data_IF_532501116300
#
_entry.id   IF_532501116300
#
_cell.length_a   1.000
_cell.length_b   1.000
_cell.length_c   1.000
_cell.angle_alpha   90.00
_cell.angle_beta   90.00
_cell.angle_gamma   90.00
#
_symmetry.space_group_name_H-M   'P 1'
#
loop_
_entity.id
_entity.type
_entity.pdbx_description
1 polymer ?
#
# COMPACT_ATOMS: atom_id res chain seq x y z
N UNK A 1 -16.88 17.75 -0.28
CA UNK A 1 -16.24 17.12 0.97
C UNK A 1 -15.17 15.83 0.77
N UNK A 2 -14.39 15.93 0.18
CA UNK A 2 -14.04 14.67 -0.18
C UNK A 2 -12.84 13.90 0.19
N UNK A 3 -13.32 12.81 1.14
CA UNK A 3 -12.75 11.73 1.65
C UNK A 3 -11.24 11.11 0.76
N UNK A 4 -10.09 11.11 0.97
CA UNK A 4 -9.24 10.86 0.58
C UNK A 4 -8.74 9.71 1.36
N UNK A 5 -9.15 8.55 0.89
CA UNK A 5 -9.18 7.30 1.64
C UNK A 5 -8.04 5.88 0.18
N UNK A 6 -7.00 5.42 0.74
CA UNK A 6 -6.37 4.49 0.19
C UNK A 6 -6.37 3.24 0.91
N UNK A 7 -6.51 2.26 -0.01
CA UNK A 7 -6.73 0.55 0.96
C UNK A 7 -5.27 0.04 -0.32
N UNK A 8 -4.73 -1.17 -0.04
CA UNK A 8 -3.65 -1.91 -0.19
C UNK A 8 -3.60 -2.87 0.60
N UNK A 9 -3.34 -4.38 -0.37
CA UNK A 9 -3.19 -5.46 0.29
C UNK A 9 -1.82 -6.22 -0.04
N UNK A 10 -1.77 -6.63 1.26
CA UNK A 10 -0.44 -7.33 1.18
C UNK A 10 -0.71 -8.66 1.34
N UNK A 11 0.10 -9.49 -0.03
CA UNK A 11 0.19 -10.75 -0.12
C UNK A 11 1.75 -11.36 -0.42
N UNK A 12 1.20 -13.18 -0.53
CA UNK A 12 2.71 -13.54 -0.69
C UNK A 12 3.66 -13.86 0.29
N UNK A 13 5.43 -13.49 0.25
CA UNK A 13 5.94 -13.83 0.78
C UNK A 13 6.24 -12.13 1.83
N UNK A 14 5.87 -10.92 1.07
CA UNK A 14 5.76 -9.75 2.39
C UNK A 14 4.71 -9.99 3.62
N UNK A 15 4.31 -11.00 3.52
CA UNK A 15 3.27 -11.32 4.93
C UNK A 15 4.16 -11.11 5.83
N UNK A 16 5.38 -12.83 5.66
CA UNK A 16 6.48 -12.96 6.45
C UNK A 16 7.45 -11.41 6.98
N UNK A 17 7.61 -11.08 6.00
CA UNK A 17 8.31 -9.19 6.58
C UNK A 17 7.82 -8.82 7.31
N UNK A 18 6.42 -8.73 6.99
CA UNK A 18 5.82 -7.32 8.17
C UNK A 18 5.00 -8.37 9.20
N UNK A 19 5.33 -9.66 9.56
CA UNK A 19 4.12 -10.22 10.68
C UNK A 19 4.51 -9.59 11.96
N UNK A 20 6.14 -9.66 12.04
CA UNK A 20 6.78 -9.03 12.99
C UNK A 20 7.31 -7.46 13.27
N UNK A 21 6.56 -6.30 12.63
CA UNK A 21 6.76 -4.92 12.14
C UNK A 21 5.63 -4.98 12.79
N UNK A 22 5.77 -3.27 13.40
CA UNK A 22 4.44 -2.55 14.05
C UNK A 22 4.01 -1.83 12.89
N UNK A 23 2.29 -1.11 13.08
CA UNK A 23 1.51 -0.76 12.50
C UNK A 23 2.11 0.49 11.42
N UNK A 24 3.24 1.27 12.56
CA UNK A 24 3.94 2.44 11.73
C UNK A 24 4.72 2.31 10.58
N UNK A 25 5.44 1.24 11.30
CA UNK A 25 6.52 0.49 10.50
C UNK A 25 6.18 0.30 9.19
N UNK A 26 4.59 -1.17 9.17
CA UNK A 26 4.09 -1.14 8.32
C UNK A 26 3.98 0.32 7.29
N UNK A 27 3.10 0.97 7.78
CA UNK A 27 2.78 2.58 7.23
C UNK A 27 3.71 3.16 6.39
N UNK A 28 4.94 3.28 7.15
CA UNK A 28 5.94 4.04 6.59
C UNK A 28 6.75 3.25 5.66
N UNK A 29 6.69 1.97 5.35
CA UNK A 29 7.00 1.23 4.38
C UNK A 29 6.30 1.09 2.77
N UNK A 30 4.95 1.20 3.06
CA UNK A 30 3.79 1.76 2.19
C UNK A 30 3.99 2.74 1.52
N UNK A 31 4.05 4.02 2.25
CA UNK A 31 3.49 5.44 1.91
C UNK A 31 5.28 5.51 1.21
N UNK A 32 6.40 4.87 1.16
CA UNK A 32 7.53 5.32 0.70
C UNK A 32 7.72 4.78 -0.69
N UNK A 33 6.63 3.34 -0.77
CA UNK A 33 6.45 3.19 -2.12
C UNK A 33 5.25 4.16 -2.85
N UNK A 34 4.28 4.37 -2.24
CA UNK A 34 3.16 5.52 -2.66
C UNK A 34 4.00 6.60 -3.24
N UNK A 35 5.07 7.36 -2.22
CA UNK A 35 5.97 8.06 -3.19
C UNK A 35 6.82 8.19 -3.98
N UNK A 36 7.00 6.74 -4.24
CA UNK A 36 8.31 6.50 -5.48
C UNK A 36 7.39 6.31 -7.00
N UNK A 37 6.06 5.25 -6.58
CA UNK A 37 4.56 5.23 -7.22
C UNK A 37 4.65 6.66 -8.11
N UNK A 38 4.32 8.18 -7.10
CA UNK A 38 3.66 9.07 -7.89
C UNK A 38 4.86 10.09 -8.32
N UNK A 39 6.07 9.90 -7.86
CA UNK A 39 7.22 10.55 -8.65
C UNK A 39 7.16 10.37 -10.16
N UNK A 40 7.16 9.30 -10.62
CA UNK A 40 7.24 9.24 -11.97
C UNK A 40 5.91 10.08 -12.71
N UNK A 41 4.79 10.35 -11.96
CA UNK A 41 4.06 11.29 -13.03
C UNK A 41 4.19 12.71 -13.21
N UNK A 42 5.49 13.03 -12.27
CA UNK A 42 5.74 14.49 -11.98
C UNK A 42 6.65 15.04 -13.45
N UNK A 43 8.21 13.45 -13.48
CA UNK A 43 8.85 13.98 -14.75
C UNK A 43 8.28 14.33 -15.95
N UNK A 44 7.06 13.30 -16.08
CA UNK A 44 6.58 13.79 -17.75
C UNK A 44 6.06 15.06 -17.80
N UNK A 45 5.25 15.60 -16.82
CA UNK A 45 5.21 16.88 -17.32
C UNK A 45 6.02 18.63 -16.30
N UNK A 46 6.92 18.01 -15.73
CA UNK A 46 8.32 18.98 -15.22
C UNK A 46 8.69 19.75 -16.42
N UNK A 47 8.92 19.04 -17.53
CA UNK A 47 10.07 19.62 -18.49
C UNK A 47 8.99 20.38 -19.55
N UNK A 48 7.42 20.68 -18.95
CA UNK A 48 6.79 21.61 -19.25
C UNK A 48 6.28 22.68 -18.16
N UNK A 49 6.99 22.90 -16.88
CA UNK A 49 7.23 24.32 -16.22
C UNK A 49 7.63 24.99 -17.00
N UNK A 50 6.32 26.17 -17.22
CA UNK A 50 6.50 27.26 -17.64
C UNK A 50 6.71 27.98 -16.38
N UNK A 51 7.84 28.44 -16.62
CA UNK A 51 8.52 29.96 -15.97
C UNK A 51 7.94 30.64 -16.71
N UNK A 52 6.92 31.81 -16.02
CA UNK A 52 6.15 32.51 -16.63
C UNK A 52 7.08 33.72 -17.43
N UNK A 53 8.62 33.94 -17.51
CA UNK A 53 9.68 34.66 -17.80
C UNK A 53 10.05 34.33 -19.48
N UNK A 54 9.28 34.90 -19.80
CA UNK A 54 9.61 34.49 -21.71
C UNK A 54 11.17 34.62 -21.83
N UNK A 55 11.94 35.21 -21.42
CA UNK A 55 13.51 35.19 -21.87
C UNK A 55 14.06 34.25 -21.09
N UNK A 56 14.67 33.74 -21.80
CA UNK A 56 15.97 32.57 -21.69
C UNK A 56 17.37 33.09 -20.94
N UNK A 57 17.56 34.07 -20.53
CA UNK A 57 18.63 34.71 -19.92
C UNK A 57 18.85 34.94 -18.16
N UNK A 58 17.94 34.57 -17.57
CA UNK A 58 18.20 34.48 -15.96
C UNK A 58 18.85 33.64 -15.75
N UNK A 59 19.07 32.42 -16.35
CA UNK A 59 19.85 31.16 -15.68
C UNK A 59 21.28 31.37 -15.63
N UNK A 60 21.75 32.51 -16.22
CA UNK A 60 23.39 32.80 -16.36
C UNK A 60 23.88 33.38 -15.45
N UNK A 61 23.82 34.40 -14.27
CA UNK A 61 24.13 34.99 -14.14
C UNK A 61 23.63 34.75 -12.57
N UNK A 62 24.50 33.94 -11.18
CA UNK A 62 24.46 33.26 -10.14
C UNK A 62 24.48 34.51 -9.15
N UNK A 63 23.26 35.63 -9.15
CA UNK A 63 23.04 36.72 -8.40
C UNK A 63 21.90 36.28 -7.27
N UNK A 64 21.85 36.18 -6.28
CA UNK A 64 21.25 36.33 -5.29
C UNK A 64 19.88 37.20 -5.29
N UNK A 65 18.87 36.25 -5.26
CA UNK A 65 17.49 37.03 -5.35
C UNK A 65 16.16 36.42 -5.58
N UNK A 66 16.09 35.13 -4.58
CA UNK A 66 14.55 34.94 -4.34
C UNK A 66 14.06 34.85 -5.49
N UNK A 67 14.62 33.11 -6.08
CA UNK A 67 13.13 32.30 -6.56
C UNK A 67 13.09 31.54 -5.02
N UNK A 68 12.27 31.39 -4.48
CA UNK A 68 11.56 30.83 -2.57
C UNK A 68 12.32 29.01 -3.41
N UNK A 69 13.32 28.98 -2.75
CA UNK A 69 13.30 27.48 -2.20
C UNK A 69 12.97 26.98 -1.18
N UNK A 70 11.63 26.44 -2.11
CA UNK A 70 10.34 25.70 -1.52
C UNK A 70 9.84 24.46 -2.10
N UNK A 71 9.91 24.24 -3.71
CA UNK A 71 9.18 23.25 -4.07
C UNK A 71 9.78 22.06 -3.60
N UNK A 72 8.92 21.68 -2.15
CA UNK A 72 9.32 20.32 -1.58
C UNK A 72 8.78 19.49 -2.56
N UNK A 73 9.45 18.82 -3.74
CA UNK A 73 8.25 17.40 -3.91
C UNK A 73 8.36 16.00 -3.07
N UNK A 74 7.30 16.33 -2.27
CA UNK A 74 6.27 15.72 -1.43
C UNK A 74 5.15 15.59 -1.95
N UNK A 75 4.91 15.39 -2.76
CA UNK A 75 3.70 15.21 -4.04
C UNK A 75 2.09 14.37 -2.86
N UNK A 76 2.83 13.48 -2.39
CA UNK A 76 1.92 12.72 -1.30
C UNK A 76 2.04 13.08 0.14
N UNK A 77 1.12 13.70 0.38
CA UNK A 77 1.12 14.22 1.70
C UNK A 77 1.12 13.02 3.06
N UNK A 78 1.51 12.93 4.09
CA UNK A 78 1.37 11.96 5.37
C UNK A 78 -0.11 11.90 5.86
N UNK A 79 0.18 10.25 6.20
CA UNK A 79 -1.50 9.99 6.74
C UNK A 79 -1.72 10.65 7.70
N UNK A 80 -3.16 11.00 7.62
CA UNK A 80 -4.00 11.43 9.23
C UNK A 80 -4.41 10.25 9.89
N UNK A 81 -4.32 9.61 9.37
CA UNK A 81 -5.23 8.10 10.15
C UNK A 81 -5.17 7.15 9.08
N UNK A 82 -4.52 5.76 9.76
CA UNK A 82 -4.22 4.25 9.08
C UNK A 82 -4.91 3.52 9.94
N UNK A 83 -5.11 2.07 10.02
CA UNK A 83 -5.00 1.17 10.49
C UNK A 83 -4.87 -0.08 9.77
N UNK A 84 -3.66 -1.11 10.21
CA UNK A 84 -3.52 -2.47 9.54
C UNK A 84 -4.06 -3.62 10.19
N UNK A 85 -4.52 -4.25 9.41
CA UNK A 85 -5.17 -5.65 9.76
C UNK A 85 -4.10 -6.95 10.00
N UNK A 86 -4.34 -7.52 11.35
CA UNK A 86 -3.74 -8.63 11.71
C UNK A 86 -4.31 -9.87 12.02
N UNK A 87 -4.79 -10.45 10.86
CA UNK A 87 -5.61 -11.33 10.40
C UNK A 87 -4.82 -12.62 10.76
N UNK A 88 -3.50 -12.57 10.64
CA UNK A 88 -2.74 -14.00 10.90
C UNK A 88 -2.60 -14.06 12.43
N UNK A 89 -2.92 -13.08 13.44
CA UNK A 89 -2.63 -12.86 14.54
C UNK A 89 -3.67 -12.56 15.43
N UNK A 90 -4.65 -12.72 14.56
CA UNK A 90 -6.17 -12.99 15.27
C UNK A 90 -6.72 -13.97 16.32
N UNK A 91 -6.70 -14.91 17.13
CA UNK A 91 -6.46 -16.13 17.72
C UNK A 91 -8.30 -16.53 16.98
N UNK A 92 -9.12 -16.23 16.89
CA UNK A 92 -10.41 -16.65 16.02
C UNK A 92 -10.22 -16.78 14.56
N UNK A 93 -9.88 -15.95 13.66
CA UNK A 93 -9.18 -16.11 12.70
C UNK A 93 -8.34 -17.27 11.92
N UNK A 94 -7.04 -16.19 12.48
CA UNK A 94 -5.66 -16.96 12.16
C UNK A 94 -5.59 -16.97 10.80
N UNK A 95 -6.49 -16.56 9.72
CA UNK A 95 -6.47 -17.01 7.85
C UNK A 95 -7.24 -15.74 7.25
N UNK A 96 -6.92 -15.21 6.19
CA UNK A 96 -7.60 -14.54 5.31
C UNK A 96 -9.10 -15.49 4.66
N UNK A 97 -7.95 -16.22 4.02
CA UNK A 97 -9.54 -17.18 3.23
C UNK A 97 -8.69 -18.39 2.99
N UNK A 98 -9.30 -19.51 2.50
CA UNK A 98 -8.48 -20.57 2.44
C UNK A 98 -8.53 -21.58 1.07
N UNK A 99 -7.01 -22.09 0.42
CA UNK A 99 -6.77 -22.22 -0.52
C UNK A 99 -6.23 -23.74 -1.06
N UNK A 100 -6.35 -24.20 -1.85
CA UNK A 100 -5.41 -25.58 -2.38
C UNK A 100 -4.25 -25.36 -2.48
N UNK A 101 -3.66 -26.15 -1.26
CA UNK A 101 -2.26 -26.53 -1.54
C UNK A 101 -2.10 -26.95 -2.67
N UNK A 102 -0.35 -26.88 -3.18
CA UNK A 102 0.06 -27.75 -3.71
C UNK A 102 0.10 -29.47 -3.68
N UNK A 103 -0.42 -30.24 -4.42
CA UNK A 103 -0.81 -31.86 -4.39
C UNK A 103 -2.33 -31.92 -3.70
N UNK A 104 -3.18 -30.50 -2.67
CA UNK A 104 -4.32 -30.87 -2.25
C UNK A 104 -5.84 -30.94 -3.94
N UNK A 105 -6.86 -31.39 -3.30
CA UNK A 105 -7.41 -31.11 -4.41
C UNK A 105 -9.10 -30.86 -3.93
N UNK A 106 -10.16 -30.13 -4.82
CA UNK A 106 -11.00 -29.54 -4.13
C UNK A 106 -11.63 -30.26 -3.24
N UNK A 107 -11.58 -31.91 -3.58
CA UNK A 107 -12.24 -32.59 -2.60
C UNK A 107 -11.83 -32.75 -1.29
N UNK A 108 -11.27 -32.35 -0.66
CA UNK A 108 -10.77 -31.68 0.72
C UNK A 108 -12.01 -30.73 0.99
N UNK A 109 -12.24 -30.04 0.41
CA UNK A 109 -14.08 -28.92 0.61
C UNK A 109 -15.00 -30.07 1.13
N UNK A 110 -15.35 -30.88 0.13
CA UNK A 110 -16.59 -31.65 0.53
C UNK A 110 -15.85 -32.38 1.40
N UNK A 111 -15.25 -33.20 2.14
CA UNK A 111 -14.61 -34.02 3.26
C UNK A 111 -15.16 -32.76 4.36
N UNK A 112 -14.43 -32.36 4.29
CA UNK A 112 -14.90 -31.00 5.90
C UNK A 112 -16.00 -30.71 5.74
N UNK A 113 -17.04 -30.86 4.85
CA UNK A 113 -18.51 -30.39 4.78
C UNK A 113 -19.30 -31.60 5.40
N UNK A 114 -18.35 -32.81 5.60
CA UNK A 114 -19.16 -34.04 5.69
C UNK A 114 -19.17 -34.19 7.45
N UNK A 115 -20.74 -34.25 8.19
CA UNK A 115 -20.95 -34.68 9.28
C UNK A 115 -20.80 -35.94 9.56
N UNK A 116 -20.33 -35.59 10.98
CA UNK A 116 -19.98 -36.74 11.92
C UNK A 116 -20.95 -37.07 12.85
N UNK A 117 -21.54 -38.49 12.80
CA UNK A 117 -22.81 -39.34 13.12
C UNK A 117 -23.61 -38.50 13.22
N UNK A 118 -24.28 -37.58 12.08
CA UNK A 118 -25.16 -36.71 12.18
C UNK A 118 -25.50 -35.85 13.25
N UNK A 119 -24.41 -35.17 14.15
CA UNK A 119 -24.38 -34.87 15.24
C UNK A 119 -23.57 -33.39 15.28
N UNK A 120 -22.47 -33.56 14.69
CA UNK A 120 -21.46 -32.66 14.28
C UNK A 120 -21.13 -32.21 13.04
N UNK A 121 -21.73 -30.58 12.59
CA UNK A 121 -21.92 -30.88 11.19
C UNK A 121 -21.05 -29.10 11.35
N UNK A 122 -20.10 -29.31 10.27
CA UNK A 122 -19.32 -27.84 9.77
C UNK A 122 -19.92 -27.08 8.63
N UNK A 123 -19.62 -26.09 8.64
CA UNK A 123 -20.16 -24.90 7.31
C UNK A 123 -18.73 -24.00 7.46
N UNK A 124 -18.84 -23.23 6.39
CA UNK A 124 -17.71 -22.23 6.56
C UNK A 124 -17.42 -22.02 5.03
N UNK A 125 -16.10 -20.97 4.61
CA UNK A 125 -15.71 -20.98 3.50
C UNK A 125 -14.33 -21.86 3.51
#
# INVERSE_FOLDING_TARGET
>A
GDECVLMTVITGDALSLLRDLQDSQVVDLCMGVLRELFQEQVTSFAQFVICPCVDRVCCRLGSSGLCGSDVALQDVPDPVRFFVTRWSRDPWSRMSYSFVKTGGSGEAYDIIAEDVQGKLFFAGE
#
